data_IF_287204689250
#
_entry.id   IF_287204689250
#
_cell.length_a   1.000
_cell.length_b   1.000
_cell.length_c   1.000
_cell.angle_alpha   90.00
_cell.angle_beta   90.00
_cell.angle_gamma   90.00
#
_symmetry.space_group_name_H-M   'P 1'
#
loop_
_entity.id
_entity.type
_entity.pdbx_description
1 polymer ?
#
# COMPACT_ATOMS: atom_id res chain seq x y z
N UNK A 1 2.94 11.29 -5.22
CA UNK A 1 4.34 10.78 -5.31
C UNK A 1 4.41 10.24 -4.61
N UNK A 2 5.51 9.36 -4.01
CA UNK A 2 6.33 8.03 -3.34
C UNK A 2 5.72 8.94 -1.30
N UNK A 3 6.40 10.14 -1.39
CA UNK A 3 6.35 10.59 -0.65
C UNK A 3 5.12 10.71 0.28
N UNK A 4 3.92 11.43 -0.25
CA UNK A 4 2.76 11.41 0.00
C UNK A 4 1.96 10.21 0.20
N UNK A 5 2.26 9.36 -0.44
CA UNK A 5 1.82 8.01 -0.30
C UNK A 5 2.03 7.10 1.03
N UNK A 6 3.80 7.16 1.12
CA UNK A 6 4.22 7.07 2.67
C UNK A 6 3.37 7.51 3.74
N UNK A 7 3.22 8.74 3.45
CA UNK A 7 2.36 9.85 4.56
C UNK A 7 1.00 9.48 5.32
N UNK A 8 0.48 8.82 4.31
CA UNK A 8 -0.95 9.11 4.17
C UNK A 8 -1.39 7.36 5.32
N UNK A 9 -0.45 6.66 5.25
CA UNK A 9 -0.51 5.28 5.85
C UNK A 9 -0.64 5.36 7.00
N UNK A 10 -1.45 4.64 7.65
CA UNK A 10 -1.09 4.37 9.53
C UNK A 10 -1.18 2.43 9.62
N UNK A 11 -0.48 2.69 10.51
CA UNK A 11 -0.59 0.97 11.05
C UNK A 11 -1.87 0.28 10.95
N UNK A 12 -2.70 1.01 11.29
CA UNK A 12 -4.49 0.30 10.81
C UNK A 12 -4.38 -0.42 9.13
N UNK A 13 -4.37 0.29 8.14
CA UNK A 13 -3.54 -0.08 6.88
C UNK A 13 -3.31 -1.44 6.42
N UNK A 14 -1.79 -1.22 7.17
CA UNK A 14 -1.51 -2.46 7.00
C UNK A 14 -1.87 -3.88 7.91
N UNK A 15 -2.51 -3.62 9.01
CA UNK A 15 -3.16 -4.66 9.53
C UNK A 15 -4.52 -5.27 9.24
N UNK A 16 -5.66 -4.27 8.24
CA UNK A 16 -6.28 -4.46 6.91
C UNK A 16 -5.91 -5.18 5.65
N UNK A 17 -4.54 -4.95 5.69
CA UNK A 17 -4.07 -5.39 4.19
C UNK A 17 -3.91 -6.54 4.27
N UNK A 18 -2.84 -7.23 5.72
CA UNK A 18 -2.42 -8.30 5.97
C UNK A 18 -3.53 -9.27 6.74
N UNK A 19 -4.38 -9.01 7.35
CA UNK A 19 -5.54 -9.72 8.06
C UNK A 19 -6.73 -10.42 7.47
N UNK A 20 -7.10 -11.14 6.70
CA UNK A 20 -7.93 -12.09 5.73
C UNK A 20 -9.51 -11.97 6.58
N UNK A 21 -9.56 -11.72 7.62
CA UNK A 21 -10.41 -11.97 9.32
C UNK A 21 -10.93 -10.62 9.89
N UNK A 22 -9.67 -9.66 9.84
CA UNK A 22 -9.64 -7.96 10.69
C UNK A 22 -10.73 -7.61 9.49
N UNK A 23 -12.52 -7.05 9.91
CA UNK A 23 -13.08 -6.37 9.43
C UNK A 23 -13.45 -4.98 9.70
N UNK A 24 -13.24 -4.97 11.25
CA UNK A 24 -13.08 -3.31 11.63
C UNK A 24 -11.81 -3.16 12.24
N UNK A 25 -11.15 -2.11 12.73
CA UNK A 25 -10.07 -1.47 13.35
C UNK A 25 -9.98 -0.09 13.69
N UNK A 26 -9.46 0.61 14.58
CA UNK A 26 -9.61 1.55 14.90
C UNK A 26 -8.17 2.68 14.37
N UNK A 27 -8.95 3.67 13.07
CA UNK A 27 -7.57 4.34 12.90
C UNK A 27 -5.46 4.31 13.76
N UNK A 28 -5.78 4.61 14.86
CA UNK A 28 -4.70 4.92 15.38
C UNK A 28 -4.98 3.26 16.62
N UNK A 29 -4.00 2.31 16.26
CA UNK A 29 -3.73 1.19 16.44
C UNK A 29 -3.17 1.11 18.02
N UNK A 30 -2.54 2.08 18.24
CA UNK A 30 -2.02 2.51 19.73
C UNK A 30 -2.65 3.07 20.65
N UNK A 31 -3.66 3.45 19.91
CA UNK A 31 -4.38 4.35 21.16
C UNK A 31 -5.53 3.49 21.49
N UNK A 32 -5.90 4.14 22.80
CA UNK A 32 -7.20 3.62 23.65
C UNK A 32 -8.76 3.62 22.36
N UNK A 33 -9.28 2.70 21.74
CA UNK A 33 -10.10 2.81 20.83
C UNK A 33 -11.93 3.81 22.10
N UNK A 34 -11.86 4.76 21.24
CA UNK A 34 -13.30 5.44 21.65
C UNK A 34 -14.11 6.06 20.70
N UNK A 35 -15.42 6.28 20.83
CA UNK A 35 -16.30 6.44 20.25
C UNK A 35 -16.51 7.76 19.03
N UNK A 36 -15.49 9.01 19.50
CA UNK A 36 -15.23 10.06 18.94
C UNK A 36 -14.25 10.52 17.82
N UNK A 37 -12.88 10.10 18.30
CA UNK A 37 -11.52 10.37 17.43
C UNK A 37 -11.10 9.05 16.65
N UNK A 38 -11.42 7.71 17.33
CA UNK A 38 -10.54 6.57 17.34
C UNK A 38 -11.46 5.35 17.54
N UNK A 39 -12.81 5.94 16.83
CA UNK A 39 -13.44 4.64 16.67
C UNK A 39 -13.12 3.68 15.75
N UNK A 40 -13.55 1.86 15.97
CA UNK A 40 -13.50 1.29 15.10
C UNK A 40 -14.56 1.64 13.83
N UNK A 41 -13.50 1.66 12.86
CA UNK A 41 -14.06 1.66 11.84
C UNK A 41 -13.96 0.53 10.48
N UNK A 42 -14.68 0.12 9.39
CA UNK A 42 -14.16 -1.02 8.53
C UNK A 42 -12.78 -0.86 7.73
N UNK A 43 -12.62 -1.80 7.46
CA UNK A 43 -11.14 -1.70 6.80
C UNK A 43 -10.82 -1.57 5.63
N UNK A 44 -12.35 -1.59 4.79
CA UNK A 44 -12.36 -0.75 3.93
C UNK A 44 -12.93 0.35 3.45
N UNK A 45 -12.76 0.93 4.49
CA UNK A 45 -12.81 2.97 5.03
C UNK A 45 -11.30 3.33 5.33
N UNK A 46 -10.88 2.07 5.65
CA UNK A 46 -9.42 2.72 5.53
C UNK A 46 -8.18 2.96 4.44
N UNK A 47 -7.73 4.19 4.28
CA UNK A 47 -7.09 4.43 2.68
C UNK A 47 -5.61 3.38 3.16
N UNK A 48 -5.76 2.53 1.71
CA UNK A 48 -4.86 2.03 1.12
C UNK A 48 -3.59 2.60 -0.04
N UNK A 49 -2.24 2.24 0.68
CA UNK A 49 -1.24 2.30 -0.05
C UNK A 49 -1.09 2.39 -1.59
N UNK A 50 -1.30 3.18 -2.40
CA UNK A 50 -0.96 3.28 -4.03
C UNK A 50 0.68 3.09 -4.11
N UNK A 51 1.04 1.98 -4.90
CA UNK A 51 1.80 1.45 -5.46
C UNK A 51 2.62 2.22 -7.05
N UNK A 52 1.17 3.05 -7.12
CA UNK A 52 1.73 3.29 -8.99
C UNK A 52 2.66 4.26 -8.81
N UNK A 53 3.03 5.19 -7.82
CA UNK A 53 4.24 6.31 -7.74
C UNK A 53 5.94 4.83 -7.61
N UNK A 54 5.77 4.13 -7.64
CA UNK A 54 7.15 2.98 -7.87
C UNK A 54 7.37 2.13 -9.24
N UNK A 55 6.22 2.52 -10.06
CA UNK A 55 6.27 1.94 -11.24
C UNK A 55 7.31 2.71 -12.13
N UNK A 56 8.52 1.90 -12.28
CA UNK A 56 9.76 1.76 -12.83
C UNK A 56 9.70 2.22 -14.43
N UNK A 57 9.40 2.91 -15.45
CA UNK A 57 9.14 3.00 -16.71
C UNK A 57 10.42 2.26 -17.24
N UNK A 58 11.13 1.13 -17.52
CA UNK A 58 12.46 0.59 -17.82
C UNK A 58 11.81 0.92 -19.35
N UNK A 59 12.95 1.86 -20.07
CA UNK A 59 13.60 1.94 -21.49
C UNK A 59 13.65 0.63 -21.79
N UNK A 60 13.11 -0.36 -22.97
CA UNK A 60 13.76 -1.03 -23.49
C UNK A 60 15.03 -0.93 -24.07
N UNK A 61 16.08 -1.31 -23.21
CA UNK A 61 17.38 -0.91 -23.38
C UNK A 61 17.11 -2.42 -25.03
N UNK A 62 17.55 -1.39 -25.78
CA UNK A 62 17.93 -1.94 -27.03
C UNK A 62 18.93 -2.51 -26.94
N UNK A 63 19.26 -3.64 -26.59
CA UNK A 63 20.94 -4.56 -26.76
C UNK A 63 21.19 -4.88 -28.11
N UNK A 64 22.35 -4.43 -28.67
CA UNK A 64 21.92 -4.83 -29.93
C UNK A 64 22.55 -6.45 -30.23
N UNK A 65 22.87 -6.91 -28.99
CA UNK A 65 23.31 -7.78 -29.31
C UNK A 65 22.54 -9.58 -28.77
N UNK A 66 21.97 -8.88 -27.61
CA UNK A 66 20.87 -9.53 -27.21
C UNK A 66 19.28 -9.41 -27.18
N UNK A 67 18.52 -8.04 -27.95
CA UNK A 67 17.38 -8.17 -28.57
C UNK A 67 16.57 -7.75 -26.93
N UNK A 68 15.32 -7.54 -26.95
CA UNK A 68 14.22 -6.65 -26.46
C UNK A 68 13.96 -8.33 -24.75
N UNK A 69 15.15 -7.30 -23.84
CA UNK A 69 14.93 -8.11 -21.96
C UNK A 69 13.79 -7.58 -21.82
N UNK A 70 12.74 -8.24 -21.44
CA UNK A 70 12.01 -8.16 -20.83
C UNK A 70 12.08 -9.22 -19.86
N UNK A 71 12.72 -8.49 -18.51
CA UNK A 71 12.56 -8.69 -17.41
C UNK A 71 11.47 -8.94 -16.37
N UNK A 72 10.89 -9.64 -16.41
CA UNK A 72 9.84 -10.10 -15.76
C UNK A 72 9.77 -9.91 -14.10
N UNK A 73 8.85 -9.11 -14.17
CA UNK A 73 9.22 -9.28 -12.36
C UNK A 73 7.78 -9.97 -12.21
N UNK A 74 8.43 -10.98 -12.21
CA UNK A 74 7.45 -11.91 -11.74
C UNK A 74 6.87 -11.85 -10.32
N UNK A 75 5.32 -12.11 -10.50
CA UNK A 75 4.44 -12.01 -8.97
C UNK A 75 5.22 -13.41 -8.32
#
# INVERSE_FOLDING_TARGET
>A
GQLSEIRKIRLSSIFCANSRYLRTIQPNVFDVPDDLINAQVPCEDIPQLDLNHWKDRRYVLYDPMFGPHEKQMTQ
#
